data_IF_608201780115
#
_entry.id   IF_608201780115
#
_cell.length_a   1.000
_cell.length_b   1.000
_cell.length_c   1.000
_cell.angle_alpha   90.00
_cell.angle_beta   90.00
_cell.angle_gamma   90.00
#
_symmetry.space_group_name_H-M   'P 1'
#
loop_
_entity.id
_entity.type
_entity.pdbx_description
1 polymer ?
#
# COMPACT_ATOMS: atom_id res chain seq x y z
N UNK A 1 -39.00 38.92 -36.66
CA UNK A 1 -38.24 37.46 -36.78
C UNK A 1 -36.31 37.78 -35.98
N UNK A 2 -36.00 38.96 -36.14
CA UNK A 2 -35.00 39.17 -35.24
C UNK A 2 -35.21 38.90 -33.65
N UNK A 3 -36.32 39.49 -33.54
CA UNK A 3 -36.45 39.44 -31.59
C UNK A 3 -36.30 38.37 -31.01
N UNK A 4 -37.41 37.30 -32.07
CA UNK A 4 -37.15 35.58 -31.58
C UNK A 4 -35.72 35.09 -31.55
N UNK A 5 -34.78 35.27 -32.66
CA UNK A 5 -33.73 35.27 -32.62
C UNK A 5 -32.50 35.56 -31.40
N UNK A 6 -32.99 36.79 -30.87
CA UNK A 6 -32.46 37.47 -29.70
C UNK A 6 -32.76 36.53 -28.76
N UNK A 7 -34.46 36.40 -28.13
CA UNK A 7 -34.99 35.74 -27.25
C UNK A 7 -34.07 34.30 -26.80
N UNK A 8 -33.84 33.36 -28.26
CA UNK A 8 -33.77 31.94 -28.47
C UNK A 8 -32.19 32.35 -27.95
N UNK A 9 -31.09 33.10 -28.06
CA UNK A 9 -29.98 33.49 -28.27
C UNK A 9 -29.75 33.29 -26.38
N UNK A 10 -30.61 34.48 -26.02
CA UNK A 10 -30.11 34.76 -24.35
C UNK A 10 -30.81 33.45 -23.43
N UNK A 11 -31.74 32.55 -24.34
CA UNK A 11 -32.28 31.47 -23.23
C UNK A 11 -31.07 30.54 -23.58
N UNK A 12 -30.84 30.21 -24.56
CA UNK A 12 -29.60 29.32 -24.75
C UNK A 12 -28.19 29.50 -23.94
N UNK A 13 -27.94 30.77 -23.92
CA UNK A 13 -26.86 31.70 -22.50
C UNK A 13 -27.19 31.21 -21.14
N UNK A 14 -28.93 31.85 -21.12
CA UNK A 14 -28.63 31.72 -19.68
C UNK A 14 -29.04 29.86 -19.18
N UNK A 15 -29.12 28.57 -20.54
CA UNK A 15 -29.56 27.23 -19.72
C UNK A 15 -27.96 26.63 -20.06
N UNK A 16 -26.96 27.42 -20.16
CA UNK A 16 -25.52 26.90 -20.01
C UNK A 16 -24.97 27.77 -18.67
N UNK A 17 -25.74 26.72 -17.44
CA UNK A 17 -25.17 26.84 -16.27
C UNK A 17 -23.54 26.58 -16.45
N UNK A 18 -22.90 27.20 -15.28
CA UNK A 18 -21.79 27.16 -15.27
C UNK A 18 -20.80 26.04 -15.18
N UNK A 19 -20.78 24.74 -15.94
CA UNK A 19 -20.23 23.37 -15.63
C UNK A 19 -18.83 24.18 -15.32
N UNK A 20 -18.69 24.02 -14.25
CA UNK A 20 -17.03 24.13 -14.03
C UNK A 20 -16.18 22.95 -14.13
N UNK A 21 -15.07 23.03 -14.58
CA UNK A 21 -13.99 21.38 -14.79
C UNK A 21 -13.42 21.82 -13.80
N UNK A 22 -13.19 20.29 -13.42
CA UNK A 22 -12.40 19.73 -11.91
C UNK A 22 -11.76 18.67 -12.03
N UNK A 23 -10.29 18.33 -11.75
CA UNK A 23 -9.73 17.59 -11.99
C UNK A 23 -9.26 16.60 -10.39
N UNK A 24 -9.55 15.30 -10.78
CA UNK A 24 -9.08 14.26 -10.05
C UNK A 24 -8.26 13.37 -10.18
N UNK A 25 -7.15 12.57 -9.30
CA UNK A 25 -6.51 11.60 -9.56
C UNK A 25 -7.53 10.87 -9.98
N UNK A 26 -7.06 9.86 -11.06
CA UNK A 26 -7.79 8.46 -11.71
C UNK A 26 -6.78 6.87 -11.69
N UNK A 27 -7.21 6.55 -11.04
CA UNK A 27 -6.36 5.79 -11.09
C UNK A 27 -7.25 4.33 -9.96
N UNK A 28 -6.16 2.95 -10.08
CA UNK A 28 -5.86 1.69 -9.49
C UNK A 28 -5.35 1.53 -8.86
N UNK A 29 -4.56 1.03 -7.59
CA UNK A 29 -3.46 0.16 -7.44
C UNK A 29 -3.68 -1.20 -7.91
N UNK A 30 -4.23 -1.87 -8.25
CA UNK A 30 -4.53 -2.68 -9.08
C UNK A 30 -3.74 -2.53 -10.53
N UNK A 31 -3.98 -1.78 -11.12
CA UNK A 31 -2.78 -1.31 -12.50
C UNK A 31 -1.82 -0.56 -12.47
N UNK A 32 -1.55 0.14 -11.49
CA UNK A 32 -0.21 1.09 -10.82
C UNK A 32 0.08 1.40 -9.48
N UNK A 33 1.29 0.86 -8.98
CA UNK A 33 1.56 0.70 -7.32
C UNK A 33 1.33 2.61 -7.32
N UNK A 34 1.88 3.54 -7.98
CA UNK A 34 1.58 4.76 -8.01
C UNK A 34 0.03 5.22 -7.47
N UNK A 35 -0.49 4.50 -7.99
CA UNK A 35 -2.04 5.32 -7.20
C UNK A 35 -1.95 5.30 -5.54
N UNK A 36 -1.00 4.52 -4.86
CA UNK A 36 -1.17 4.45 -3.43
C UNK A 36 -1.33 5.83 -3.12
N UNK A 37 -0.34 6.44 -3.79
CA UNK A 37 0.18 7.88 -3.29
C UNK A 37 0.47 8.59 -4.33
N UNK A 38 -0.32 9.04 -5.17
CA UNK A 38 -0.58 9.55 -6.76
C UNK A 38 0.24 11.09 -6.87
N UNK A 39 1.52 11.42 -7.77
CA UNK A 39 2.10 12.56 -7.90
C UNK A 39 1.14 13.18 -8.99
N UNK A 40 1.30 14.36 -8.91
CA UNK A 40 0.60 15.56 -9.30
C UNK A 40 0.64 14.97 -11.21
N UNK A 41 1.48 14.72 -12.02
CA UNK A 41 1.43 14.87 -13.32
C UNK A 41 1.17 13.77 -14.27
N UNK A 42 0.53 12.59 -13.67
CA UNK A 42 0.72 11.48 -14.57
C UNK A 42 -0.55 10.87 -14.33
N UNK A 43 -1.28 11.28 -12.88
CA UNK A 43 -3.01 10.09 -12.79
C UNK A 43 -3.77 11.06 -12.67
N UNK A 44 -4.02 12.37 -13.26
CA UNK A 44 -4.59 13.17 -13.14
C UNK A 44 -5.73 13.43 -14.07
N UNK A 45 -6.98 13.36 -14.56
CA UNK A 45 -7.80 13.46 -15.57
C UNK A 45 -8.95 14.42 -15.31
N UNK A 46 -9.30 14.98 -16.02
CA UNK A 46 -10.72 16.09 -15.95
C UNK A 46 -11.67 15.45 -16.19
N UNK A 47 -13.04 15.69 -14.76
CA UNK A 47 -14.03 15.13 -14.78
C UNK A 47 -15.03 15.20 -15.89
N UNK A 48 -15.84 14.34 -15.85
CA UNK A 48 -17.22 14.55 -17.08
C UNK A 48 -17.90 16.21 -16.00
N UNK A 49 -18.34 17.14 -16.91
CA UNK A 49 -19.23 18.45 -16.49
C UNK A 49 -20.55 18.37 -16.06
N UNK A 50 -20.47 18.39 -14.91
CA UNK A 50 -22.20 17.48 -14.45
C UNK A 50 -22.85 18.92 -13.86
N UNK A 51 -24.44 19.32 -13.87
CA UNK A 51 -24.86 20.60 -13.48
C UNK A 51 -25.39 20.33 -11.97
N UNK A 52 -24.85 18.87 -11.48
CA UNK A 52 -24.60 18.31 -10.18
C UNK A 52 -23.39 18.85 -9.24
N UNK A 53 -22.43 19.55 -9.78
CA UNK A 53 -21.59 19.37 -9.05
C UNK A 53 -21.59 20.15 -7.33
N UNK A 54 -22.31 19.09 -6.86
CA UNK A 54 -22.28 19.20 -5.36
C UNK A 54 -20.72 19.79 -4.92
N UNK A 55 -20.73 20.22 -3.60
CA UNK A 55 -19.22 20.46 -3.04
C UNK A 55 -18.52 19.39 -2.94
N UNK A 56 -18.99 18.15 -3.08
CA UNK A 56 -18.26 16.87 -3.28
C UNK A 56 -17.66 16.58 -4.85
N UNK A 57 -16.13 16.21 -5.29
CA UNK A 57 -15.74 16.33 -6.49
C UNK A 57 -14.91 15.24 -6.99
N UNK A 58 -14.07 14.78 -6.15
CA UNK A 58 -13.41 13.44 -6.30
C UNK A 58 -13.90 12.49 -5.39
N UNK A 59 -13.75 11.02 -5.73
CA UNK A 59 -13.75 10.49 -4.54
C UNK A 59 -12.48 8.92 -4.18
N UNK A 60 -11.82 8.83 -3.07
CA UNK A 60 -11.22 7.53 -2.93
C UNK A 60 -11.65 6.20 -2.16
N UNK A 61 -11.45 5.58 -2.49
CA UNK A 61 -12.36 3.70 -2.32
C UNK A 61 -11.56 2.80 -2.32
N UNK A 62 -11.78 1.58 -1.18
CA UNK A 62 -10.70 0.24 -1.74
C UNK A 62 -12.24 -0.57 -1.99
N UNK A 63 -11.52 -1.34 -3.21
CA UNK A 63 -12.17 -2.37 -3.75
C UNK A 63 -11.90 -3.77 -4.15
N UNK A 64 -12.36 -4.72 -3.11
CA UNK A 64 -11.50 -6.13 -2.84
C UNK A 64 -10.64 -5.73 -1.87
N UNK A 65 -8.62 -5.11 -2.37
CA UNK A 65 -8.16 -4.93 -1.53
C UNK A 65 -7.06 -4.06 -2.45
N UNK A 66 -7.79 -3.06 -3.02
CA UNK A 66 -7.03 -2.31 -4.39
C UNK A 66 -7.76 -0.39 -4.05
N UNK A 67 -6.60 0.20 -4.00
CA UNK A 67 -7.39 1.42 -3.71
C UNK A 67 -7.65 1.79 -5.16
N UNK A 68 -8.96 2.60 -5.20
CA UNK A 68 -9.76 3.23 -6.64
C UNK A 68 -9.71 4.69 -6.03
N UNK A 69 -9.10 5.20 -7.15
CA UNK A 69 -9.67 7.22 -7.62
C UNK A 69 -10.43 7.46 -8.56
N UNK A 70 -11.14 8.53 -8.28
CA UNK A 70 -11.99 8.99 -9.44
C UNK A 70 -13.05 9.86 -9.66
N UNK A 71 -13.66 10.46 -10.20
CA UNK A 71 -14.67 11.68 -9.63
C UNK A 71 -15.86 11.54 -9.81
N UNK A 72 -16.55 11.99 -8.27
CA UNK A 72 -17.63 11.19 -8.08
C UNK A 72 -19.18 11.37 -9.46
N UNK A 73 -18.80 12.39 -10.21
CA UNK A 73 -19.48 11.99 -11.64
C UNK A 73 -19.68 10.61 -12.62
N UNK A 74 -18.38 9.57 -11.98
CA UNK A 74 -18.67 8.64 -12.93
C UNK A 74 -19.16 7.55 -12.05
N UNK A 75 -19.86 8.00 -10.46
CA UNK A 75 -20.32 6.90 -9.32
C UNK A 75 -21.90 7.21 -9.75
N UNK A 76 -22.30 5.91 -9.88
CA UNK A 76 -24.17 5.53 -10.12
C UNK A 76 -24.27 6.78 -8.28
N UNK A 77 -25.87 6.87 -8.41
CA UNK A 77 -26.22 7.23 -7.39
C UNK A 77 -26.37 6.77 -6.17
N UNK A 78 -26.72 5.54 -6.27
CA UNK A 78 -26.52 4.41 -5.26
C UNK A 78 -25.39 4.24 -4.47
N UNK A 79 -24.28 4.29 -5.46
CA UNK A 79 -22.76 4.34 -4.82
C UNK A 79 -22.21 5.27 -4.55
N UNK A 80 -22.59 6.46 -4.76
CA UNK A 80 -21.98 7.91 -4.19
C UNK A 80 -22.63 8.00 -2.89
N UNK A 81 -24.03 7.74 -2.51
CA UNK A 81 -24.94 7.69 -1.33
C UNK A 81 -24.37 6.54 -0.45
N UNK A 82 -24.10 5.44 -0.88
CA UNK A 82 -23.36 4.64 -0.19
C UNK A 82 -21.98 4.59 0.58
N UNK A 83 -21.37 5.56 -0.60
CA UNK A 83 -19.41 5.78 -0.19
C UNK A 83 -19.61 6.72 1.27
N UNK A 84 -20.38 7.78 1.50
CA UNK A 84 -20.15 8.47 2.59
C UNK A 84 -21.11 7.65 3.92
N UNK A 85 -21.14 6.50 3.90
CA UNK A 85 -21.81 5.76 4.82
C UNK A 85 -20.83 4.89 5.17
N UNK A 86 -19.75 4.42 4.58
CA UNK A 86 -19.11 2.80 4.36
C UNK A 86 -17.41 3.61 4.66
N UNK A 87 -16.67 2.67 5.50
CA UNK A 87 -15.32 3.26 5.63
C UNK A 87 -14.19 3.10 4.84
N UNK A 88 -14.78 2.00 3.64
CA UNK A 88 -13.77 1.89 2.34
C UNK A 88 -14.25 2.94 1.53
N UNK A 89 -15.05 3.89 1.90
CA UNK A 89 -14.74 5.10 0.47
C UNK A 89 -14.88 6.11 1.40
N UNK A 90 -14.28 7.61 0.41
CA UNK A 90 -14.25 8.62 1.21
C UNK A 90 -14.76 9.93 -0.55
N UNK A 91 -15.33 10.31 -0.03
CA UNK A 91 -15.48 11.62 -0.97
C UNK A 91 -14.94 13.13 -0.34
N UNK A 92 -14.26 13.90 -1.21
CA UNK A 92 -13.90 15.20 -1.03
C UNK A 92 -14.07 16.10 -2.37
N UNK A 93 -13.89 17.22 -1.58
CA UNK A 93 -13.98 18.59 -2.54
C UNK A 93 -12.69 18.97 -3.09
N UNK A 94 -12.31 19.64 -3.97
CA UNK A 94 -11.16 20.17 -4.40
C UNK A 94 -11.21 21.57 -3.79
N UNK A 95 -9.78 21.94 -3.30
CA UNK A 95 -9.76 22.94 -2.84
C UNK A 95 -8.60 24.14 -4.06
N UNK A 96 -8.59 25.42 -4.27
CA UNK A 96 -7.36 25.99 -5.15
C UNK A 96 -6.74 25.15 -6.50
N UNK A 97 -8.23 24.48 -6.99
CA UNK A 97 -7.67 23.59 -8.41
C UNK A 97 -6.61 22.38 -7.29
N UNK A 98 -6.24 22.10 -6.69
CA UNK A 98 -5.65 20.96 -6.38
C UNK A 98 -7.02 19.47 -6.14
N UNK A 99 -6.44 18.44 -6.57
CA UNK A 99 -7.21 17.44 -6.53
C UNK A 99 -7.23 17.03 -5.22
N UNK A 100 -8.53 17.25 -4.36
CA UNK A 100 -8.38 16.59 -2.75
C UNK A 100 -8.30 15.05 -2.62
N UNK A 101 -8.24 13.77 -3.73
CA UNK A 101 -7.87 12.72 -3.60
C UNK A 101 -6.41 12.14 -3.66
N UNK A 102 -5.71 13.25 -3.33
CA UNK A 102 -4.47 12.17 -3.48
C UNK A 102 -3.91 11.77 -1.96
N UNK A 103 -4.39 12.00 -0.81
CA UNK A 103 -4.10 11.49 0.15
C UNK A 103 -4.52 10.27 0.44
N UNK A 104 -3.11 9.08 1.64
CA UNK A 104 -2.95 7.88 1.65
C UNK A 104 -4.30 7.61 2.08
N UNK A 105 -5.02 6.36 1.66
CA UNK A 105 -5.89 5.89 1.69
C UNK A 105 -5.97 4.46 2.11
N UNK A 106 -6.79 3.85 3.28
CA UNK A 106 -7.68 4.30 4.31
C UNK A 106 -6.55 4.49 5.34
N UNK A 107 -6.72 6.06 5.60
CA UNK A 107 -5.70 6.56 6.58
C UNK A 107 -5.55 5.20 8.38
N UNK A 108 -4.39 5.56 8.66
CA UNK A 108 -3.85 4.31 9.16
C UNK A 108 -3.55 2.85 8.90
N UNK A 109 -3.20 2.72 7.50
CA UNK A 109 -3.09 1.46 6.89
C UNK A 109 -1.51 0.80 7.61
N UNK A 110 -0.83 -0.77 7.25
CA UNK A 110 -0.50 -0.63 7.86
C UNK A 110 1.39 -0.13 6.96
N UNK A 111 1.96 -0.55 7.40
CA UNK A 111 3.35 -0.14 6.96
C UNK A 111 4.29 -0.82 7.30
N UNK A 112 4.82 -2.00 6.82
CA UNK A 112 5.81 -2.44 6.29
C UNK A 112 7.57 -2.27 5.94
N UNK A 113 8.51 -2.82 6.60
CA UNK A 113 9.74 -2.90 5.40
C UNK A 113 9.52 -4.28 4.50
N UNK A 114 9.83 -3.13 3.05
CA UNK A 114 10.09 -4.11 1.78
C UNK A 114 11.12 -3.88 1.08
N UNK A 115 11.36 -5.05 1.07
CA UNK A 115 12.67 -5.03 0.36
C UNK A 115 12.52 -6.82 -0.09
N UNK A 116 13.85 -6.75 -1.31
CA UNK A 116 14.17 -8.01 -1.93
C UNK A 116 15.51 -8.05 -2.09
N UNK A 117 16.02 -9.25 -1.46
CA UNK A 117 17.81 -9.14 -1.74
C UNK A 117 18.42 -10.54 -1.32
N UNK A 118 19.65 -10.61 -1.41
CA UNK A 118 20.47 -11.70 -0.37
C UNK A 118 20.65 -11.38 1.04
N UNK A 119 21.37 -13.13 1.22
CA UNK A 119 21.35 -12.76 2.50
C UNK A 119 22.47 -11.64 2.94
N UNK A 120 23.48 -11.33 2.21
CA UNK A 120 24.46 -10.40 2.64
C UNK A 120 24.32 -9.32 1.69
N UNK A 121 22.53 -8.74 1.65
CA UNK A 121 22.37 -7.21 1.14
C UNK A 121 21.64 -7.07 2.01
N UNK A 122 21.67 -5.42 2.31
CA UNK A 122 21.32 -3.90 3.39
C UNK A 122 19.40 -5.22 3.47
N UNK A 123 18.86 -5.61 2.92
CA UNK A 123 17.47 -6.38 3.36
C UNK A 123 17.94 -7.48 4.42
N UNK A 124 18.95 -7.88 4.57
CA UNK A 124 18.90 -8.81 5.74
C UNK A 124 19.24 -8.37 6.90
N UNK A 125 19.92 -6.99 6.99
CA UNK A 125 20.49 -6.47 8.01
C UNK A 125 19.03 -6.08 8.60
N UNK A 126 19.46 -5.37 10.16
CA UNK A 126 18.70 -4.45 10.68
C UNK A 126 17.89 -3.12 10.17
N UNK A 127 16.57 -3.02 9.93
CA UNK A 127 16.11 -1.62 8.78
C UNK A 127 16.36 -0.50 10.30
N UNK A 128 16.56 0.59 9.67
CA UNK A 128 16.55 1.23 10.95
C UNK A 128 15.89 2.85 9.76
N UNK A 129 15.48 2.56 8.18
CA UNK A 129 14.63 3.58 7.93
C UNK A 129 13.02 3.21 7.98
N UNK A 130 12.26 4.27 7.86
CA UNK A 130 11.02 4.37 8.02
C UNK A 130 10.17 2.83 7.03
N UNK A 131 9.22 2.20 7.71
CA UNK A 131 8.63 1.38 6.91
C UNK A 131 7.59 2.36 5.96
N UNK A 132 7.49 1.21 4.79
CA UNK A 132 6.64 1.84 3.63
C UNK A 132 5.44 1.18 3.85
N UNK A 133 4.13 2.30 3.23
CA UNK A 133 2.69 1.80 3.36
C UNK A 133 2.62 0.43 2.63
N UNK A 134 1.95 -0.53 3.22
CA UNK A 134 1.76 -1.75 1.86
C UNK A 134 1.21 -1.24 0.41
N UNK A 135 1.02 -1.84 -0.46
CA UNK A 135 0.34 -2.14 -1.83
C UNK A 135 -1.47 -2.02 -1.49
N UNK A 136 -1.48 -2.86 -1.22
CA UNK A 136 -3.07 -3.34 -0.82
C UNK A 136 -3.41 -3.13 0.66
N UNK A 137 -4.99 -3.21 0.81
CA UNK A 137 -5.32 -3.50 2.52
C UNK A 137 -6.08 -4.15 2.75
N UNK A 138 -5.76 -4.34 3.87
CA UNK A 138 -6.51 -5.28 4.79
C UNK A 138 -6.55 -4.99 6.27
N UNK A 139 -7.31 -4.96 6.75
CA UNK A 139 -7.75 -4.43 8.21
C UNK A 139 -6.76 -5.57 9.35
N UNK A 140 -6.81 -6.70 9.05
CA UNK A 140 -6.23 -7.40 9.68
C UNK A 140 -4.53 -7.57 9.08
N UNK A 141 -3.95 -6.89 8.19
CA UNK A 141 -2.59 -7.57 7.30
C UNK A 141 -1.84 -7.54 8.48
N UNK A 142 -0.61 -7.97 7.96
CA UNK A 142 0.88 -8.19 9.22
C UNK A 142 1.59 -7.96 8.09
N UNK A 143 2.57 -7.91 8.96
CA UNK A 143 4.35 -7.92 8.22
C UNK A 143 4.61 -9.08 8.20
N UNK A 144 5.92 -9.23 7.08
CA UNK A 144 6.74 -10.74 6.97
C UNK A 144 8.08 -10.60 6.78
N UNK A 145 8.91 -11.12 7.14
CA UNK A 145 9.86 -11.94 6.80
C UNK A 145 10.24 -13.24 6.12
N UNK A 146 10.50 -13.67 5.32
CA UNK A 146 10.67 -14.54 4.28
C UNK A 146 12.25 -14.83 4.00
N UNK A 147 13.03 -15.81 4.80
CA UNK A 147 14.05 -16.37 4.31
C UNK A 147 14.21 -17.83 3.42
N UNK A 148 14.35 -17.89 2.35
CA UNK A 148 14.29 -19.26 1.73
C UNK A 148 15.73 -19.06 0.84
N UNK A 149 16.66 -20.56 1.26
CA UNK A 149 18.28 -20.14 0.58
C UNK A 149 18.66 -19.03 0.87
N UNK A 150 19.23 -18.08 -0.32
CA UNK A 150 20.22 -17.34 0.12
C UNK A 150 19.54 -16.10 0.18
N UNK A 151 18.40 -16.11 -0.33
CA UNK A 151 16.82 -15.23 -0.44
C UNK A 151 16.19 -14.49 0.67
N UNK A 152 16.48 -12.91 0.73
CA UNK A 152 15.65 -12.78 1.78
C UNK A 152 14.70 -11.60 1.43
N UNK A 153 13.21 -11.97 1.51
CA UNK A 153 12.61 -11.28 1.29
C UNK A 153 11.33 -10.26 2.67
N UNK A 154 11.21 -9.41 2.48
CA UNK A 154 10.06 -8.57 3.49
C UNK A 154 9.05 -7.99 2.86
N UNK A 155 8.02 -8.14 3.44
CA UNK A 155 6.92 -7.19 2.85
C UNK A 155 5.33 -7.45 3.67
N UNK A 156 4.59 -6.83 2.95
CA UNK A 156 3.27 -7.17 3.69
C UNK A 156 2.61 -8.78 3.16
N UNK A 157 1.93 -8.93 4.40
CA UNK A 157 1.26 -10.26 4.14
C UNK A 157 -0.02 -10.41 2.93
N UNK A 158 -0.44 -9.59 2.62
CA UNK A 158 -1.31 -9.24 1.98
C UNK A 158 -1.00 -9.72 0.06
N UNK A 159 0.40 -9.40 0.02
CA UNK A 159 1.11 -9.49 -1.45
C UNK A 159 1.48 -10.60 -1.67
N UNK A 160 1.87 -11.40 -0.22
CA UNK A 160 2.51 -13.19 -0.21
C UNK A 160 1.91 -14.20 0.66
N UNK A 161 0.59 -14.57 0.20
CA UNK A 161 -0.09 -14.81 1.15
C UNK A 161 0.36 -16.48 1.85
N UNK A 162 1.43 -17.27 0.61
CA UNK A 162 1.76 -17.84 1.00
C UNK A 162 2.72 -18.15 2.53
N UNK A 163 3.32 -16.77 3.05
CA UNK A 163 4.06 -16.98 4.29
C UNK A 163 2.66 -17.19 5.54
N UNK A 164 1.74 -17.07 4.92
CA UNK A 164 0.78 -17.46 6.71
C UNK A 164 0.82 -18.59 7.12
N UNK A 165 1.59 -19.62 6.44
CA UNK A 165 1.76 -21.16 6.31
C UNK A 165 3.01 -21.25 6.04
N UNK A 166 4.08 -20.63 5.79
CA UNK A 166 4.83 -21.14 5.40
C UNK A 166 6.89 -21.44 6.97
N UNK A 167 7.34 -22.19 6.89
CA UNK A 167 8.16 -22.34 7.46
C UNK A 167 9.35 -21.19 7.92
N UNK A 168 9.33 -20.72 6.04
CA UNK A 168 10.76 -19.61 5.92
C UNK A 168 10.14 -18.87 5.94
N UNK A 169 8.98 -18.09 6.55
CA UNK A 169 7.79 -16.92 7.15
C UNK A 169 8.23 -16.37 8.73
N UNK A 170 8.38 -15.33 9.11
CA UNK A 170 8.16 -15.00 10.49
C UNK A 170 7.24 -13.61 9.52
N UNK A 171 6.13 -13.79 10.69
CA UNK A 171 4.73 -12.85 10.38
C UNK A 171 4.70 -12.21 11.78
N UNK A 172 4.65 -10.89 11.84
CA UNK A 172 4.65 -10.01 12.65
C UNK A 172 3.32 -8.52 12.76
N UNK A 173 2.34 -8.54 13.57
CA UNK A 173 1.39 -7.66 13.65
C UNK A 173 2.04 -5.74 14.11
N UNK A 174 1.95 -4.99 13.49
CA UNK A 174 2.15 -3.60 13.54
C UNK A 174 3.32 -2.48 12.44
N UNK A 175 3.02 -1.49 12.71
CA UNK A 175 4.30 -0.80 11.50
C UNK A 175 5.59 -1.40 12.49
N UNK A 176 6.43 -1.40 10.80
CA UNK A 176 7.93 -1.95 10.92
C UNK A 176 8.39 -3.17 11.73
N UNK A 177 7.19 -4.11 12.31
CA UNK A 177 7.45 -4.89 13.21
C UNK A 177 8.55 -5.87 12.78
N UNK A 178 8.67 -5.76 11.37
CA UNK A 178 9.87 -6.79 10.41
C UNK A 178 11.13 -5.97 10.03
N UNK A 179 11.61 -5.04 11.09
CA UNK A 179 13.12 -4.34 11.17
C UNK A 179 14.10 -5.42 11.57
N UNK A 180 13.83 -6.47 12.22
CA UNK A 180 15.13 -6.87 12.77
C UNK A 180 15.83 -7.63 11.63
N UNK A 181 16.93 -7.75 11.91
CA UNK A 181 18.28 -8.59 11.40
C UNK A 181 17.32 -10.06 11.21
N UNK A 182 17.65 -11.13 9.93
CA UNK A 182 17.17 -12.54 10.05
C UNK A 182 18.58 -13.13 10.18
N UNK A 183 18.84 -13.54 12.06
CA UNK A 183 19.90 -14.52 12.10
C UNK A 183 19.18 -16.15 11.46
N UNK A 184 19.79 -16.47 10.10
CA UNK A 184 19.96 -17.93 10.15
C UNK A 184 20.59 -18.90 11.40
N UNK A 185 19.39 -18.70 12.28
CA UNK A 185 19.39 -19.74 13.77
C UNK A 185 18.91 -21.57 12.96
N UNK A 186 19.76 -21.49 12.13
CA UNK A 186 19.67 -23.07 11.86
C UNK A 186 21.08 -23.73 11.97
N UNK A 187 22.30 -22.84 11.41
CA UNK A 187 23.75 -23.54 11.41
C UNK A 187 24.15 -22.76 12.77
N UNK A 188 23.92 -21.67 13.64
CA UNK A 188 24.99 -21.15 14.58
C UNK A 188 25.00 -21.98 15.57
N UNK A 189 24.36 -23.44 16.14
CA UNK A 189 24.76 -24.42 17.07
C UNK A 189 25.34 -25.26 16.89
N UNK A 190 25.68 -25.55 15.69
CA UNK A 190 26.51 -26.84 15.20
C UNK A 190 27.95 -26.39 15.23
N UNK A 191 28.29 -25.11 15.23
CA UNK A 191 29.68 -24.77 15.26
C UNK A 191 30.14 -24.51 16.85
N UNK A 192 29.33 -24.18 17.54
CA UNK A 192 29.85 -24.24 18.91
C UNK A 192 29.81 -25.60 19.53
N UNK A 193 28.59 -26.49 19.01
CA UNK A 193 28.51 -27.87 19.68
C UNK A 193 30.04 -29.07 18.91
N UNK A 194 30.24 -28.82 18.02
CA UNK A 194 31.11 -29.43 17.44
C UNK A 194 33.03 -28.74 18.50
N UNK A 195 32.82 -27.69 18.64
CA UNK A 195 34.31 -27.56 19.30
C UNK A 195 34.34 -28.05 20.64
N UNK A 196 32.95 -27.80 21.38
CA UNK A 196 32.64 -28.62 22.94
C UNK A 196 33.27 -30.10 22.67
N UNK A 197 32.40 -30.99 21.67
CA UNK A 197 33.19 -32.00 21.39
C UNK A 197 34.21 -32.68 21.19
N UNK A 198 34.83 -31.61 20.07
CA UNK A 198 36.40 -31.96 19.86
C UNK A 198 36.95 -31.75 21.06
N UNK A 199 37.22 -30.92 21.99
CA UNK A 199 37.50 -30.46 23.45
C UNK A 199 37.43 -31.44 24.43
N UNK A 200 36.57 -32.29 24.31
CA UNK A 200 35.73 -34.01 25.32
C UNK A 200 36.50 -34.68 24.76
N UNK A 201 36.63 -35.21 23.70
CA UNK A 201 37.86 -36.16 23.12
C UNK A 201 39.03 -35.52 23.51
N UNK A 202 39.49 -34.61 22.89
CA UNK A 202 40.96 -34.33 23.55
C UNK A 202 41.46 -34.38 24.56
N UNK A 203 40.70 -33.70 25.87
CA UNK A 203 40.79 -34.45 27.32
C UNK A 203 40.15 -35.74 27.59
N UNK A 204 39.74 -36.59 26.93
CA UNK A 204 39.50 -38.15 27.53
C UNK A 204 40.64 -38.83 26.79
N UNK A 205 41.60 -38.75 25.57
CA UNK A 205 42.42 -38.96 25.20
C UNK A 205 43.39 -38.83 26.04
N UNK A 206 43.76 -37.65 26.48
CA UNK A 206 44.70 -37.11 27.78
C UNK A 206 44.79 -37.82 29.15
N UNK A 207 43.58 -38.08 29.78
CA UNK A 207 43.39 -38.93 30.58
C UNK A 207 43.50 -40.53 30.72
N UNK A 208 43.25 -40.40 29.55
CA UNK A 208 43.38 -42.59 29.01
C UNK A 208 45.22 -42.85 29.34
N UNK A 209 46.05 -41.57 28.62
CA UNK A 209 47.29 -41.78 28.70
C UNK A 209 48.29 -41.55 30.22
N UNK A 210 47.57 -41.16 31.19
CA UNK A 210 47.96 -40.99 32.27
C UNK A 210 47.78 -41.84 33.40
N UNK A 211 47.19 -42.97 33.31
CA UNK A 211 47.41 -44.35 33.98
C UNK A 211 48.24 -45.42 33.71
#
# INVERSE_FOLDING_TARGET
MLRYFGIVAVVLACSAGNASAFWCFTCTTFNSTNCLLPDQNVLLAECPPSPDVSALTCFTRVVGRDVERGCVTSLAQNERDNCALVNNCQLCSNENNTACNGNLFPHGRLHCHQCEGSTNSTCSDEIQTEATSCLRFAADDQCYVQVRDNTVVRGCLTENEACSSSRDCHVCAGNGCNFRHFEHSAAGSVMAQVQLLLGAVLLSAFAAKSL
#
